data_IF_518503634796
#
_entry.id   IF_518503634796
#
_cell.length_a   1.000
_cell.length_b   1.000
_cell.length_c   1.000
_cell.angle_alpha   90.00
_cell.angle_beta   90.00
_cell.angle_gamma   90.00
#
_symmetry.space_group_name_H-M   'P 1'
#
loop_
_entity.id
_entity.type
_entity.pdbx_description
1 polymer ?
#
# COMPACT_ATOMS: atom_id res chain seq x y z
N UNK A 1 0.87 -6.00 15.06
CA UNK A 1 -0.50 -4.84 16.05
C UNK A 1 -1.04 -3.77 15.53
N UNK A 2 -2.01 -3.27 15.00
CA UNK A 2 -2.26 -1.93 15.21
C UNK A 2 -2.92 -1.49 16.40
N UNK A 3 -2.45 -1.14 17.41
CA UNK A 3 -2.10 -1.08 18.45
C UNK A 3 -1.97 0.52 19.53
N UNK A 4 -2.05 1.47 18.43
CA UNK A 4 -1.92 2.65 18.92
C UNK A 4 -1.90 3.60 17.79
N UNK A 5 -2.08 4.98 18.22
CA UNK A 5 -2.15 6.65 17.18
C UNK A 5 -0.58 6.63 16.70
N UNK A 6 -0.11 7.44 15.98
CA UNK A 6 1.09 7.85 15.34
C UNK A 6 1.35 8.61 16.54
N UNK A 7 2.87 8.49 16.44
CA UNK A 7 3.40 9.40 17.16
C UNK A 7 4.61 10.10 15.80
N UNK A 8 4.84 11.03 15.57
CA UNK A 8 5.29 11.25 14.49
C UNK A 8 7.09 11.73 14.79
N UNK A 9 7.21 12.29 16.01
CA UNK A 9 8.49 12.05 16.25
C UNK A 9 9.04 10.92 16.81
N UNK A 10 8.43 9.49 17.35
CA UNK A 10 8.99 8.17 16.85
C UNK A 10 9.15 7.00 16.06
N UNK A 11 7.68 7.48 15.40
CA UNK A 11 7.46 6.55 14.90
C UNK A 11 7.63 6.64 12.98
N UNK A 12 7.75 5.47 12.65
CA UNK A 12 8.01 5.85 10.83
C UNK A 12 7.20 5.55 9.74
N UNK A 13 5.92 6.85 10.54
CA UNK A 13 4.70 6.96 9.63
C UNK A 13 3.78 6.44 10.44
N UNK A 14 2.64 5.75 9.44
CA UNK A 14 0.91 5.78 9.99
C UNK A 14 0.29 4.64 8.45
N UNK A 15 -0.27 4.08 9.38
CA UNK A 15 -2.11 3.62 8.18
C UNK A 15 -2.98 4.62 8.44
N UNK A 16 -4.17 4.25 7.72
CA UNK A 16 -5.16 5.30 7.78
C UNK A 16 -5.08 6.59 7.96
N UNK A 17 -6.09 7.86 8.80
CA UNK A 17 -5.65 8.41 8.66
C UNK A 17 -5.71 9.34 7.77
N UNK A 18 -5.37 10.73 7.65
CA UNK A 18 -4.93 11.83 6.62
C UNK A 18 -3.38 11.86 6.56
N UNK A 19 -3.28 12.07 5.19
CA UNK A 19 -1.91 12.39 4.47
C UNK A 19 -1.32 13.69 5.34
N UNK A 20 0.19 13.97 4.92
CA UNK A 20 0.74 14.80 5.40
C UNK A 20 1.29 15.89 4.64
N UNK A 21 0.94 17.41 4.90
CA UNK A 21 1.83 18.73 3.77
C UNK A 21 1.40 18.66 2.72
N UNK A 22 -0.19 18.14 2.23
CA UNK A 22 -0.28 18.54 0.97
C UNK A 22 -1.55 19.92 1.15
N UNK A 23 -2.42 19.96 -0.30
CA UNK A 23 -3.56 20.83 0.05
C UNK A 23 -4.72 19.83 -0.52
N UNK A 24 -5.93 20.40 -0.21
CA UNK A 24 -6.76 18.96 -0.49
C UNK A 24 -6.84 18.90 -2.06
N UNK A 25 -6.49 20.33 -2.58
CA UNK A 25 -6.58 20.48 -3.98
C UNK A 25 -5.59 19.23 -4.85
N UNK A 26 -4.49 19.05 -3.92
CA UNK A 26 -3.55 18.35 -4.49
C UNK A 26 -3.73 16.48 -3.76
N UNK A 27 -4.71 16.27 -3.66
CA UNK A 27 -5.33 15.07 -2.83
C UNK A 27 -5.87 14.04 -4.24
N UNK A 28 -5.53 13.29 -4.61
CA UNK A 28 -5.81 12.34 -5.91
C UNK A 28 -7.35 11.87 -5.88
N UNK A 29 -7.93 12.57 -6.48
CA UNK A 29 -9.10 11.91 -6.87
C UNK A 29 -9.36 10.44 -7.81
N UNK A 30 -10.12 9.50 -7.38
CA UNK A 30 -10.76 8.45 -8.18
C UNK A 30 -10.89 8.80 -9.60
N UNK A 31 -10.43 8.06 -10.49
CA UNK A 31 -11.03 8.11 -11.81
C UNK A 31 -12.50 7.56 -12.13
N UNK A 32 -12.41 6.29 -10.92
CA UNK A 32 -13.68 5.35 -11.26
C UNK A 32 -14.50 6.12 -10.70
N UNK A 33 -14.64 6.55 -9.51
CA UNK A 33 -15.80 6.89 -8.83
C UNK A 33 -15.53 8.63 -8.53
N UNK A 34 -15.09 9.25 -8.88
CA UNK A 34 -15.34 10.67 -8.82
C UNK A 34 -14.73 11.30 -7.30
N UNK A 35 -14.50 9.97 -6.55
CA UNK A 35 -14.35 10.44 -5.14
C UNK A 35 -13.20 10.17 -4.89
N UNK A 36 -12.61 11.15 -3.58
CA UNK A 36 -10.72 11.21 -3.30
C UNK A 36 -10.80 10.16 -3.20
N UNK A 37 -9.20 9.70 -3.54
CA UNK A 37 -9.27 8.19 -3.02
C UNK A 37 -8.65 7.75 -1.62
N UNK A 38 -9.36 6.94 -0.91
CA UNK A 38 -8.72 6.50 0.25
C UNK A 38 -7.01 6.81 0.60
N UNK A 39 -6.51 7.45 1.82
CA UNK A 39 -5.63 7.58 1.55
C UNK A 39 -5.23 6.17 2.73
N UNK A 40 -4.68 4.95 2.47
CA UNK A 40 -4.23 3.93 3.59
C UNK A 40 -3.33 3.69 4.19
N UNK A 41 -1.58 4.80 3.57
CA UNK A 41 -0.24 4.78 4.54
C UNK A 41 0.39 5.99 3.90
N UNK A 42 0.86 6.44 5.07
CA UNK A 42 2.70 7.52 4.88
C UNK A 42 3.29 6.87 5.53
N UNK A 43 4.40 6.44 5.03
CA UNK A 43 5.59 6.05 5.35
C UNK A 43 6.85 6.55 5.25
N UNK A 44 7.61 6.97 6.47
CA UNK A 44 8.90 7.56 6.55
C UNK A 44 9.85 6.73 6.16
N UNK A 45 10.52 6.91 4.98
CA UNK A 45 11.72 6.21 4.48
C UNK A 45 13.27 6.26 5.20
N UNK A 46 13.77 4.72 5.44
CA UNK A 46 14.94 5.11 6.15
C UNK A 46 15.65 5.54 5.11
N UNK A 47 16.92 5.49 5.44
CA UNK A 47 17.72 6.50 4.60
C UNK A 47 18.52 5.74 3.12
N UNK A 48 18.61 4.23 3.53
CA UNK A 48 18.91 3.67 2.57
C UNK A 48 17.92 3.01 1.42
N UNK A 49 16.31 3.72 2.00
CA UNK A 49 15.47 3.64 0.83
C UNK A 49 15.06 4.60 0.12
N UNK A 50 15.69 6.34 0.26
CA UNK A 50 15.77 6.93 -0.33
C UNK A 50 16.11 7.33 -1.91
N UNK A 51 15.05 6.56 -2.36
CA UNK A 51 15.65 6.64 -3.81
C UNK A 51 15.70 7.59 -5.09
N UNK A 52 14.62 8.64 -4.70
CA UNK A 52 14.63 9.66 -5.41
C UNK A 52 15.11 10.93 -5.30
N UNK A 53 16.52 10.85 -4.66
CA UNK A 53 16.98 12.13 -4.10
C UNK A 53 16.38 12.20 -2.29
N UNK A 54 18.02 12.93 -1.88
CA UNK A 54 17.50 13.44 -0.75
C UNK A 54 16.65 13.99 0.26
N UNK A 55 16.32 15.06 -0.80
CA UNK A 55 14.88 15.31 -0.22
C UNK A 55 13.70 15.14 0.03
N UNK A 56 13.43 14.00 -0.37
CA UNK A 56 12.59 13.08 -0.40
C UNK A 56 12.86 11.73 0.56
N UNK A 57 11.75 12.04 1.74
CA UNK A 57 12.22 11.45 2.78
C UNK A 57 10.81 10.69 3.16
N UNK A 58 9.62 11.12 2.72
CA UNK A 58 8.66 9.57 2.52
C UNK A 58 7.68 9.30 1.40
N UNK A 59 6.82 8.29 1.35
CA UNK A 59 5.91 8.26 0.77
C UNK A 59 4.14 7.83 1.17
N UNK A 60 3.39 8.49 0.83
CA UNK A 60 1.79 8.63 0.86
C UNK A 60 1.05 7.85 -0.37
N UNK A 61 0.83 6.60 -0.19
CA UNK A 61 -0.53 5.37 -0.76
C UNK A 61 -1.79 6.06 -0.56
N UNK A 62 -2.29 5.53 -2.03
CA UNK A 62 -3.74 5.99 -1.63
C UNK A 62 -4.31 4.90 -2.95
N UNK A 63 -5.64 4.66 -2.19
CA UNK A 63 -6.16 3.39 -3.49
C UNK A 63 -7.69 3.75 -3.42
N UNK A 64 -8.63 3.18 -4.42
CA UNK A 64 -9.78 3.19 -4.26
C UNK A 64 -10.81 2.56 -3.04
N UNK A 65 -11.30 3.21 -2.30
CA UNK A 65 -11.96 2.37 -1.48
C UNK A 65 -12.76 1.43 -1.49
N UNK A 66 -12.64 0.99 -0.67
CA UNK A 66 -12.87 -0.75 -0.45
C UNK A 66 -14.07 -1.05 -1.00
N UNK A 67 -15.54 -0.28 -0.08
CA UNK A 67 -16.61 -0.45 -0.87
C UNK A 67 -17.33 0.21 -2.29
N UNK A 68 -15.87 0.34 -2.86
CA UNK A 68 -16.18 1.06 -4.46
C UNK A 68 -15.11 -0.22 -5.08
N UNK A 69 -14.86 -1.11 -4.47
CA UNK A 69 -14.11 -2.41 -5.06
C UNK A 69 -14.84 -3.62 -5.04
N UNK A 70 -15.33 -3.80 -6.16
CA UNK A 70 -16.34 -4.68 -6.72
C UNK A 70 -15.58 -6.63 -7.54
N UNK A 71 -14.44 -6.02 -7.91
CA UNK A 71 -13.86 -6.73 -8.79
C UNK A 71 -13.70 -6.34 -9.80
N UNK A 72 -13.89 -5.44 -10.11
CA UNK A 72 -14.19 -4.43 -12.00
C UNK A 72 -14.25 -3.40 -11.85
N UNK A 73 -13.46 -2.08 -12.27
CA UNK A 73 -13.36 -0.96 -12.26
C UNK A 73 -14.68 -0.42 -13.36
N UNK A 74 -15.56 -0.11 -12.83
CA UNK A 74 -16.54 0.90 -13.92
C UNK A 74 -15.98 1.84 -15.06
N UNK A 75 -16.03 1.65 -16.07
CA UNK A 75 -15.42 2.49 -17.12
C UNK A 75 -16.12 3.56 -17.68
N UNK A 76 -16.02 4.78 -17.05
CA UNK A 76 -16.62 6.27 -17.47
C UNK A 76 -15.59 7.23 -17.38
N UNK A 77 -15.61 7.34 -18.88
CA UNK A 77 -14.43 8.02 -19.60
C UNK A 77 -15.01 10.06 -18.84
N UNK A 78 -16.18 10.05 -18.96
CA UNK A 78 -16.01 11.74 -18.11
C UNK A 78 -15.39 11.90 -16.91
N UNK A 79 -15.90 11.04 -16.05
CA UNK A 79 -14.92 11.07 -14.73
C UNK A 79 -13.55 11.07 -14.90
N UNK A 80 -13.09 9.79 -15.86
CA UNK A 80 -11.86 9.76 -15.55
C UNK A 80 -11.23 10.60 -16.21
N UNK A 81 -11.70 11.54 -17.51
CA UNK A 81 -10.89 12.82 -18.44
C UNK A 81 -11.04 13.94 -17.03
N UNK A 82 -12.36 14.30 -16.90
CA UNK A 82 -12.62 14.90 -15.94
C UNK A 82 -11.40 14.95 -14.73
N UNK A 83 -10.93 14.07 -13.59
CA UNK A 83 -10.04 13.70 -12.72
C UNK A 83 -8.80 13.79 -13.55
N UNK A 84 -8.64 13.51 -14.78
CA UNK A 84 -7.14 14.14 -15.44
C UNK A 84 -6.66 15.32 -15.31
N UNK A 85 -7.45 16.27 -15.62
CA UNK A 85 -7.66 17.42 -16.46
C UNK A 85 -7.39 18.78 -14.95
N UNK A 86 -7.38 17.66 -13.46
CA UNK A 86 -7.25 18.19 -12.56
C UNK A 86 -5.98 18.84 -12.13
N UNK A 87 -5.54 20.02 -11.48
CA UNK A 87 -3.92 19.95 -10.58
C UNK A 87 -3.99 18.71 -10.41
N UNK A 88 -2.62 18.46 -10.22
CA UNK A 88 -2.34 17.60 -9.45
C UNK A 88 -1.11 17.73 -8.67
N UNK A 89 -1.00 17.15 -7.20
CA UNK A 89 1.03 17.03 -6.80
C UNK A 89 1.63 17.45 -8.13
N UNK A 90 2.65 17.87 -8.08
CA UNK A 90 4.25 17.65 -8.99
C UNK A 90 4.96 16.18 -8.53
N UNK A 91 5.03 15.75 -7.99
CA UNK A 91 5.37 14.36 -7.76
C UNK A 91 4.02 12.92 -7.10
N UNK A 92 3.03 13.48 -7.87
CA UNK A 92 1.99 12.23 -7.86
C UNK A 92 2.53 11.35 -9.09
N UNK A 93 2.24 10.10 -8.32
CA UNK A 93 2.79 8.70 -9.39
C UNK A 93 1.21 8.03 -9.48
N UNK A 94 0.63 7.70 -10.81
CA UNK A 94 -0.64 7.04 -10.75
C UNK A 94 -0.14 5.68 -11.20
N UNK A 95 -1.08 4.89 -10.72
CA UNK A 95 -0.35 3.04 -11.10
C UNK A 95 -2.24 2.07 -11.29
N UNK A 96 -2.00 1.69 -12.75
CA UNK A 96 -3.51 0.65 -12.60
C UNK A 96 -3.12 -0.22 -12.34
N UNK A 97 -4.60 -1.14 -12.01
CA UNK A 97 -4.10 -2.68 -11.83
C UNK A 97 -4.72 -3.65 -12.46
N UNK A 98 -5.35 -5.18 -13.38
CA UNK A 98 -5.55 -5.48 -13.75
C UNK A 98 -7.07 -5.79 -13.82
N UNK A 99 -7.17 -4.96 -12.66
CA UNK A 99 -8.82 -5.11 -12.56
C UNK A 99 -9.12 -3.57 -12.96
N UNK A 100 -8.48 -2.80 -13.89
CA UNK A 100 -8.62 -1.45 -14.24
C UNK A 100 -8.78 -0.76 -12.87
N UNK A 101 -8.68 -0.70 -11.83
CA UNK A 101 -8.66 0.52 -10.50
C UNK A 101 -7.21 0.84 -10.35
N UNK A 102 -7.32 2.11 -9.04
CA UNK A 102 -6.33 3.49 -9.64
C UNK A 102 -5.97 3.32 -8.05
N UNK A 103 -4.46 3.59 -7.98
CA UNK A 103 -3.52 3.84 -7.11
C UNK A 103 -2.93 4.72 -7.15
N UNK A 104 -2.66 5.38 -6.00
CA UNK A 104 -1.81 6.62 -6.35
C UNK A 104 -0.39 6.81 -5.10
N UNK A 105 0.48 7.56 -5.49
CA UNK A 105 1.50 7.51 -4.52
C UNK A 105 2.19 8.89 -4.69
N UNK A 106 2.49 9.96 -3.73
CA UNK A 106 2.87 10.97 -3.36
C UNK A 106 4.19 10.30 -3.09
N UNK A 107 4.98 11.23 -3.64
CA UNK A 107 6.47 11.06 -2.86
C UNK A 107 6.98 12.22 -2.16
N UNK A 108 6.88 12.66 -0.97
CA UNK A 108 6.79 14.07 -0.06
C UNK A 108 8.38 14.10 0.21
N UNK A 109 8.66 15.70 0.41
CA UNK A 109 9.42 16.45 1.08
C UNK A 109 9.51 15.97 2.53
N UNK A 110 10.96 16.21 3.00
CA UNK A 110 10.66 16.03 4.79
C UNK A 110 9.67 17.65 5.34
N UNK A 111 9.50 18.93 4.60
CA UNK A 111 8.66 19.73 5.00
C UNK A 111 7.37 19.23 4.66
N UNK A 112 7.01 18.23 3.78
CA UNK A 112 5.17 18.06 3.41
C UNK A 112 5.66 16.96 4.83
N UNK A 113 6.00 16.09 4.63
CA UNK A 113 6.04 14.67 5.56
C UNK A 113 6.00 15.51 7.05
N UNK A 114 6.23 16.78 7.40
CA UNK A 114 6.27 17.51 8.58
C UNK A 114 5.29 18.08 8.81
N UNK A 115 4.16 18.84 7.88
CA UNK A 115 3.78 19.70 7.41
C UNK A 115 1.87 18.80 7.95
N UNK A 116 1.27 19.93 8.01
CA UNK A 116 -0.47 19.24 8.63
C UNK A 116 -0.89 18.34 7.55
N UNK A 117 -1.79 17.67 8.52
CA UNK A 117 -2.42 16.82 7.78
C UNK A 117 -3.65 17.51 6.79
N UNK A 118 -4.12 16.96 5.52
CA UNK A 118 -4.76 17.57 4.97
C UNK A 118 -6.28 16.83 5.01
N UNK A 119 -6.83 17.39 4.76
CA UNK A 119 -8.81 17.40 4.91
C UNK A 119 -9.33 16.76 2.99
N UNK A 120 -9.87 15.39 3.28
CA UNK A 120 -9.89 15.34 1.26
C UNK A 120 -11.31 16.04 1.11
N UNK A 121 -10.75 16.10 -0.35
CA UNK A 121 -11.54 17.52 -1.04
C UNK A 121 -13.10 16.85 -0.95
N UNK A 122 -13.88 17.76 -1.56
CA UNK A 122 -15.41 17.13 -2.61
C UNK A 122 -14.75 16.35 -3.47
N UNK A 123 -16.39 15.70 -3.67
CA UNK A 123 -16.06 14.70 -4.91
C UNK A 123 -16.08 15.18 -6.26
N UNK A 124 -16.37 15.27 -7.12
CA UNK A 124 -16.21 15.53 -8.63
C UNK A 124 -18.01 15.73 -8.88
N UNK A 125 -18.42 16.50 -9.32
CA UNK A 125 -19.97 16.60 -9.62
C UNK A 125 -20.47 15.75 -10.28
N UNK A 126 -19.69 14.97 -10.95
CA UNK A 126 -20.13 14.12 -11.66
C UNK A 126 -19.94 12.47 -11.60
N UNK A 127 -19.75 12.65 -10.20
CA UNK A 127 -20.17 11.30 -9.30
C UNK A 127 -21.05 10.84 -8.92
N UNK A 128 -21.25 9.92 -9.22
CA UNK A 128 -22.68 9.06 -9.52
C UNK A 128 -23.07 8.00 -7.96
N UNK A 129 -21.65 7.62 -7.71
CA UNK A 129 -20.98 6.10 -6.77
C UNK A 129 -21.78 6.62 -5.20
N UNK A 130 -22.62 5.83 -4.65
CA UNK A 130 -22.42 6.05 -3.05
C UNK A 130 -21.45 6.72 -2.62
N UNK A 131 -21.64 7.73 -1.49
CA UNK A 131 -20.66 8.14 -0.70
C UNK A 131 -19.75 7.08 -0.14
N UNK A 132 -18.45 6.74 0.19
CA UNK A 132 -17.69 5.78 0.49
C UNK A 132 -17.80 5.89 2.19
N UNK A 133 -17.81 5.04 2.33
CA UNK A 133 -18.11 5.30 3.79
C UNK A 133 -16.69 5.88 4.93
N UNK A 134 -15.94 5.78 4.72
CA UNK A 134 -14.54 6.07 4.82
C UNK A 134 -14.58 7.03 5.03
N UNK A 135 -15.23 8.26 3.97
CA UNK A 135 -15.06 9.36 4.10
C UNK A 135 -16.47 10.06 5.63
N UNK A 136 -17.47 9.38 6.05
CA UNK A 136 -17.59 9.41 7.15
C UNK A 136 -16.92 9.05 8.71
N UNK A 137 -16.81 8.04 8.37
CA UNK A 137 -16.31 7.38 9.59
C UNK A 137 -14.34 7.20 9.76
N UNK A 138 -13.56 7.45 8.59
CA UNK A 138 -12.39 7.61 9.00
C UNK A 138 -11.82 5.80 8.09
N UNK A 139 -10.83 6.12 7.55
CA UNK A 139 -10.47 4.44 6.90
C UNK A 139 -10.59 3.71 7.85
N UNK A 140 -9.82 3.73 9.48
CA UNK A 140 -10.17 2.80 9.90
C UNK A 140 -11.09 2.29 10.65
N UNK A 141 -11.80 2.74 11.40
CA UNK A 141 -13.55 2.70 11.13
C UNK A 141 -14.08 2.28 10.01
N UNK A 142 -14.03 2.14 8.85
CA UNK A 142 -14.67 1.82 7.44
C UNK A 142 -13.87 -0.04 7.60
N UNK A 143 -12.68 0.13 7.61
CA UNK A 143 -11.91 -1.22 7.24
C UNK A 143 -12.72 -1.86 8.74
N UNK A 144 -12.50 -1.52 9.95
CA UNK A 144 -13.15 -2.43 11.00
C UNK A 144 -14.26 -3.04 10.93
N UNK A 145 -15.15 -2.28 10.58
CA UNK A 145 -16.36 -2.52 10.22
C UNK A 145 -16.81 -3.83 9.25
N UNK A 146 -16.09 -3.59 8.24
CA UNK A 146 -16.00 -4.74 7.01
C UNK A 146 -15.75 -5.72 7.22
N UNK A 147 -14.30 -5.78 8.02
CA UNK A 147 -12.81 -6.51 8.10
C UNK A 147 -13.61 -7.82 8.52
N UNK A 148 -13.29 -8.92 8.07
CA UNK A 148 -13.15 -10.61 8.73
C UNK A 148 -12.66 -10.54 9.39
N UNK A 149 -13.23 -11.50 10.52
CA UNK A 149 -12.64 -11.32 12.09
C UNK A 149 -11.32 -11.54 12.13
N UNK A 150 -10.24 -12.41 11.44
CA UNK A 150 -8.89 -12.05 11.57
C UNK A 150 -8.47 -10.70 11.51
N UNK A 151 -8.91 -9.59 10.26
CA UNK A 151 -8.37 -8.43 10.01
C UNK A 151 -9.13 -7.43 11.45
N UNK A 152 -10.46 -7.41 11.96
CA UNK A 152 -10.67 -7.10 13.08
C UNK A 152 -9.44 -7.35 14.42
N UNK A 153 -8.70 -8.62 14.50
CA UNK A 153 -8.08 -8.64 15.18
C UNK A 153 -6.43 -8.54 15.02
N UNK A 154 -6.06 -7.56 14.20
CA UNK A 154 -5.36 -6.77 13.98
C UNK A 154 -5.27 -5.54 14.92
N UNK A 155 -6.47 -4.91 15.25
CA UNK A 155 -6.45 -3.87 16.00
C UNK A 155 -6.85 -4.12 17.34
N UNK A 156 -5.90 -3.94 18.40
CA UNK A 156 -5.85 -4.02 19.85
C UNK A 156 -7.14 -3.37 20.44
N UNK A 157 -7.86 -2.51 20.19
CA UNK A 157 -9.74 -1.84 20.27
C UNK A 157 -9.95 -1.30 18.67
N UNK A 158 -11.71 -1.31 18.75
CA UNK A 158 -12.18 -0.91 17.58
C UNK A 158 -11.50 0.58 17.63
N UNK A 159 -11.48 1.45 16.35
CA UNK A 159 -10.97 2.47 16.15
C UNK A 159 -12.10 3.96 16.42
N UNK A 160 -11.67 5.04 17.09
CA UNK A 160 -13.02 6.02 16.49
C UNK A 160 -13.15 6.16 15.45
N UNK A 161 -14.42 6.45 15.33
CA UNK A 161 -15.22 7.15 13.82
C UNK A 161 -14.56 8.60 13.89
N UNK A 162 -13.58 8.47 13.35
CA UNK A 162 -12.89 9.50 12.50
C UNK A 162 -11.94 9.64 11.69
N UNK A 163 -11.92 10.63 10.70
CA UNK A 163 -11.09 10.95 9.90
C UNK A 163 -9.46 10.71 10.04
N UNK A 164 -9.04 11.39 10.97
CA UNK A 164 -7.88 11.18 11.64
C UNK A 164 -7.65 10.28 12.32
N UNK A 165 -8.17 9.43 12.65
CA UNK A 165 -7.80 8.16 13.62
C UNK A 165 -6.82 7.24 12.65
N UNK A 166 -5.33 7.01 13.37
CA UNK A 166 -4.62 6.65 12.18
C UNK A 166 -3.74 5.49 13.36
N UNK A 167 -2.95 4.75 12.71
CA UNK A 167 -2.04 3.92 13.71
C UNK A 167 -0.75 3.94 13.20
N UNK A 168 0.08 3.82 14.54
CA UNK A 168 1.55 3.89 13.99
C UNK A 168 2.15 2.95 13.59
N UNK A 169 3.40 2.97 12.00
CA UNK A 169 4.24 2.18 11.39
C UNK A 169 5.54 2.47 12.50
N UNK A 170 6.05 1.20 12.76
CA UNK A 170 7.01 0.87 13.55
C UNK A 170 8.07 -0.12 12.29
N UNK A 171 9.38 0.78 12.17
CA UNK A 171 10.14 -0.46 11.64
C UNK A 171 11.50 -0.75 12.26
N UNK A 172 11.76 -2.52 12.34
CA UNK A 172 12.39 -2.91 13.30
C UNK A 172 13.55 -3.50 11.93
N UNK A 173 15.06 -3.55 11.98
CA UNK A 173 15.85 -4.32 11.12
C UNK A 173 15.54 -6.25 10.96
N UNK A 174 15.39 -5.99 10.08
CA UNK A 174 15.70 -7.58 9.50
C UNK A 174 16.82 -8.25 9.10
N UNK A 175 17.74 -9.24 10.07
CA UNK A 175 18.79 -9.31 10.24
C UNK A 175 18.69 -10.41 9.04
N UNK A 176 19.68 -10.53 8.21
CA UNK A 176 19.93 -12.25 7.46
C UNK A 176 19.21 -12.15 6.60
N UNK A 177 18.40 -11.34 5.96
CA UNK A 177 17.58 -11.91 4.82
C UNK A 177 18.31 -11.93 3.47
N UNK A 178 18.45 -13.29 3.14
CA UNK A 178 19.69 -13.15 1.81
C UNK A 178 18.86 -12.50 0.66
N UNK A 179 18.01 -12.07 0.27
CA UNK A 179 17.14 -11.06 -0.27
C UNK A 179 17.39 -9.61 -0.37
N UNK A 180 18.03 -8.93 0.76
CA UNK A 180 18.60 -7.72 1.18
C UNK A 180 18.86 -7.06 -0.12
N UNK A 181 18.67 -6.12 -0.81
CA UNK A 181 19.00 -5.44 -2.24
C UNK A 181 18.50 -5.94 -3.20
N UNK A 182 17.89 -7.11 -3.61
CA UNK A 182 17.87 -8.13 -4.42
C UNK A 182 16.43 -7.87 -4.81
N UNK A 183 16.41 -7.46 -6.38
CA UNK A 183 14.67 -7.46 -6.98
C UNK A 183 13.86 -8.47 -6.82
N UNK A 184 12.71 -8.86 -6.36
CA UNK A 184 12.31 -9.68 -6.71
C UNK A 184 11.46 -10.21 -7.67
N UNK A 185 12.08 -11.48 -8.23
CA UNK A 185 11.97 -12.28 -9.53
C UNK A 185 11.05 -13.52 -9.48
N UNK A 186 10.46 -13.90 -10.16
CA UNK A 186 9.91 -15.45 -10.63
C UNK A 186 10.98 -16.18 -11.43
N UNK A 187 11.28 -17.15 -11.58
CA UNK A 187 12.21 -18.12 -12.04
C UNK A 187 11.75 -18.04 -13.53
N UNK A 188 10.47 -18.30 -13.54
CA UNK A 188 9.69 -18.55 -14.48
C UNK A 188 9.28 -17.66 -15.52
N UNK A 189 8.78 -16.65 -14.98
CA UNK A 189 8.07 -15.61 -15.50
C UNK A 189 9.25 -14.15 -15.67
N UNK A 190 10.56 -14.09 -15.12
CA UNK A 190 10.93 -13.08 -15.06
C UNK A 190 11.36 -12.48 -16.82
N UNK A 191 11.68 -11.32 -16.93
CA UNK A 191 12.30 -10.91 -18.42
C UNK A 191 13.37 -9.96 -18.40
N UNK A 192 13.71 -9.93 -16.82
CA UNK A 192 15.39 -9.20 -16.51
C UNK A 192 16.66 -10.54 -16.20
N UNK A 193 17.76 -10.18 -16.48
CA UNK A 193 18.56 -10.84 -15.78
C UNK A 193 18.17 -11.32 -14.45
N UNK A 194 18.95 -12.61 -13.94
CA UNK A 194 18.53 -13.04 -12.56
C UNK A 194 19.52 -12.08 -11.03
N UNK A 195 18.54 -11.73 -10.21
CA UNK A 195 18.95 -10.93 -9.39
C UNK A 195 19.53 -11.97 -8.33
N UNK A 196 19.99 -13.38 -8.54
CA UNK A 196 20.21 -14.05 -7.37
C UNK A 196 19.01 -13.83 -6.15
N UNK A 197 17.57 -14.03 -6.47
CA UNK A 197 16.66 -13.42 -5.45
C UNK A 197 16.13 -15.09 -5.21
N UNK A 198 16.02 -15.68 -4.43
CA UNK A 198 15.31 -16.35 -3.87
C UNK A 198 14.22 -16.64 -3.24
N UNK A 199 13.46 -17.83 -3.21
CA UNK A 199 12.04 -17.89 -2.49
C UNK A 199 11.89 -18.30 -1.18
N UNK A 200 10.89 -17.57 -0.40
CA UNK A 200 10.91 -17.85 0.88
C UNK A 200 10.97 -19.56 0.86
N UNK A 201 10.17 -20.47 0.46
CA UNK A 201 10.13 -21.68 0.04
C UNK A 201 11.27 -22.51 -0.48
N UNK A 202 11.26 -23.94 -0.53
CA UNK A 202 11.68 -24.39 -1.42
C UNK A 202 10.86 -26.36 -1.32
N UNK A 203 10.97 -27.04 -2.85
CA UNK A 203 10.56 -28.27 -2.38
C UNK A 203 11.84 -29.22 -2.55
N UNK A 204 11.45 -30.20 -1.17
CA UNK A 204 12.62 -31.29 -0.98
C UNK A 204 12.84 -32.30 -2.45
N UNK A 205 14.05 -31.98 -2.76
CA UNK A 205 14.58 -32.99 -3.70
C UNK A 205 13.87 -32.47 -5.03
N UNK A 206 13.19 -30.74 -5.31
CA UNK A 206 12.88 -30.10 -6.27
C UNK A 206 11.88 -30.81 -6.67
N UNK A 207 11.22 -31.73 -6.60
CA UNK A 207 9.77 -31.88 -6.88
C UNK A 207 8.61 -31.00 -5.74
N UNK A 208 8.05 -30.55 -6.87
CA UNK A 208 6.63 -29.42 -6.44
C UNK A 208 5.76 -30.40 -6.01
N UNK A 209 4.76 -29.84 -4.76
CA UNK A 209 3.86 -30.71 -4.01
C UNK A 209 3.68 -30.17 -2.98
N UNK A 210 2.79 -30.42 -2.43
CA UNK A 210 2.61 -29.99 -0.37
C UNK A 210 2.98 -30.91 0.17
N UNK A 211 3.52 -32.08 -0.31
CA UNK A 211 4.34 -33.19 0.95
C UNK A 211 5.97 -32.84 0.81
N UNK A 212 6.12 -31.97 -0.42
CA UNK A 212 7.97 -31.62 -0.33
C UNK A 212 7.85 -30.54 0.04
N UNK A 213 6.64 -29.03 0.23
CA UNK A 213 6.91 -27.85 0.41
C UNK A 213 7.38 -27.24 1.84
N UNK A 214 8.45 -26.60 1.90
CA UNK A 214 9.23 -26.50 2.85
C UNK A 214 9.33 -25.27 2.91
N UNK A 215 9.32 -24.07 4.07
CA UNK A 215 9.87 -22.95 4.43
C UNK A 215 11.48 -23.44 4.55
N UNK A 216 12.42 -22.18 4.46
CA UNK A 216 13.80 -21.89 4.53
C UNK A 216 13.49 -21.10 6.03
N UNK A 217 14.23 -21.92 6.75
CA UNK A 217 14.74 -21.55 8.49
C UNK A 217 14.82 -20.03 8.37
N UNK A 218 15.37 -19.43 7.26
CA UNK A 218 15.64 -17.90 7.46
C UNK A 218 14.29 -17.15 7.42
N UNK A 219 13.74 -17.51 7.05
CA UNK A 219 12.35 -16.55 6.66
C UNK A 219 11.56 -16.82 7.91
N UNK A 220 11.10 -17.90 8.56
CA UNK A 220 10.25 -18.22 9.35
C UNK A 220 9.82 -17.12 10.50
N UNK A 221 10.75 -15.96 10.57
CA UNK A 221 10.27 -14.67 11.13
C UNK A 221 10.02 -13.33 10.16
N UNK A 222 9.91 -13.66 9.57
CA UNK A 222 9.65 -12.68 8.46
C UNK A 222 8.36 -12.32 8.49
N UNK A 223 7.97 -11.01 9.40
CA UNK A 223 6.65 -10.54 9.38
C UNK A 223 5.94 -10.10 8.12
N UNK A 224 4.52 -9.93 7.71
CA UNK A 224 4.04 -10.29 6.23
C UNK A 224 4.04 -8.57 5.80
N UNK A 225 4.03 -7.67 6.70
CA UNK A 225 4.67 -6.33 6.27
C UNK A 225 5.90 -6.06 6.16
N UNK A 226 6.73 -5.79 5.26
CA UNK A 226 8.08 -5.17 5.07
C UNK A 226 8.64 -4.35 4.13
N UNK A 227 9.46 -3.86 4.01
CA UNK A 227 10.33 -2.94 3.13
C UNK A 227 11.54 -3.92 2.77
N UNK A 228 11.59 -4.01 1.28
CA UNK A 228 12.68 -4.95 0.14
C UNK A 228 12.93 -6.31 0.66
N UNK A 229 13.92 -6.72 0.39
CA UNK A 229 14.40 -8.47 1.16
C UNK A 229 12.85 -9.62 0.58
N UNK A 230 12.82 -10.55 1.36
CA UNK A 230 12.15 -11.52 1.10
C UNK A 230 10.41 -11.24 0.83
N UNK A 231 10.25 -11.21 -0.38
CA UNK A 231 8.57 -11.16 -0.56
C UNK A 231 7.95 -12.58 -0.17
N UNK A 232 6.28 -12.75 0.10
CA UNK A 232 5.57 -13.39 0.34
C UNK A 232 4.50 -13.21 -0.15
N UNK A 233 4.34 -12.76 -1.97
CA UNK A 233 3.18 -12.80 -2.21
C UNK A 233 1.90 -14.04 -2.18
N UNK A 234 0.94 -13.87 -2.05
CA UNK A 234 -0.26 -15.01 -2.03
C UNK A 234 -0.07 -15.53 -3.82
N UNK A 235 0.61 -14.81 -4.89
CA UNK A 235 0.23 -15.34 -5.54
C UNK A 235 1.60 -15.41 -6.55
N UNK A 236 1.62 -14.71 -7.57
CA UNK A 236 3.74 -15.06 -8.52
C UNK A 236 4.09 -14.30 -7.58
N UNK A 237 5.51 -14.13 -8.10
CA UNK A 237 6.37 -13.21 -7.72
C UNK A 237 6.41 -11.93 -8.71
N UNK A 238 6.03 -10.68 -8.21
CA UNK A 238 6.02 -9.89 -9.56
C UNK A 238 7.87 -9.44 -9.59
N UNK A 239 7.69 -8.84 -10.63
CA UNK A 239 9.10 -8.42 -10.83
C UNK A 239 9.46 -6.87 -10.39
N UNK A 240 9.97 -6.88 -9.51
CA UNK A 240 9.83 -5.63 -8.64
C UNK A 240 11.62 -4.97 -8.48
N UNK A 241 11.99 -3.60 -8.65
CA UNK A 241 13.30 -3.43 -7.66
C UNK A 241 13.36 -4.25 -6.39
N UNK A 242 14.69 -3.57 -5.93
CA UNK A 242 14.38 -3.86 -4.18
C UNK A 242 14.15 -2.86 -3.42
N UNK A 243 13.55 -2.18 -3.85
CA UNK A 243 12.63 -0.69 -3.35
C UNK A 243 11.42 -0.57 -3.19
N UNK A 244 10.85 -1.66 -2.17
CA UNK A 244 9.36 -2.15 -2.42
C UNK A 244 8.99 -1.99 -1.09
N UNK A 245 7.46 -1.95 -0.69
CA UNK A 245 7.09 -2.42 0.38
C UNK A 245 6.20 -3.57 0.20
N UNK A 246 5.97 -4.92 0.71
CA UNK A 246 4.60 -5.15 0.77
C UNK A 246 4.09 -5.30 2.05
N UNK A 247 2.92 -5.50 1.92
CA UNK A 247 1.68 -4.99 2.73
C UNK A 247 0.22 -5.89 2.62
N UNK A 248 -0.32 -6.40 3.60
CA UNK A 248 -1.37 -7.02 3.98
C UNK A 248 -2.22 -5.45 4.00
N UNK A 249 -3.42 -6.11 3.25
CA UNK A 249 -5.00 -5.08 3.13
C UNK A 249 -5.03 -4.78 4.34
N UNK A 250 -5.05 -4.90 5.53
CA UNK A 250 -4.88 -4.48 7.20
C UNK A 250 -4.02 -3.36 7.54
N UNK A 251 -3.46 -3.25 6.13
CA UNK A 251 -1.81 -2.70 6.70
C UNK A 251 -2.39 -0.83 5.39
N UNK A 252 -3.65 -0.31 6.06
CA UNK A 252 -4.02 0.72 5.35
C UNK A 252 -5.20 0.64 4.63
N UNK A 253 -6.40 -1.15 5.11
CA UNK A 253 -7.41 -1.27 4.84
C UNK A 253 -7.95 -1.31 3.36
N UNK A 254 -6.91 -2.13 2.78
CA UNK A 254 -7.80 -2.56 1.23
C UNK A 254 -8.78 -3.57 0.90
N UNK A 255 -9.39 -3.75 -0.16
CA UNK A 255 -10.22 -4.87 -0.46
C UNK A 255 -8.82 -5.41 -1.56
N UNK A 256 -8.08 -6.72 -1.34
CA UNK A 256 -7.32 -7.57 -2.00
C UNK A 256 -7.46 -8.86 -2.39
N UNK A 257 -9.09 -8.86 -1.86
CA UNK A 257 -9.74 -10.70 -2.03
C UNK A 257 -9.03 -11.53 -1.06
N UNK A 258 -8.82 -10.72 0.06
CA UNK A 258 -8.39 -11.39 0.96
C UNK A 258 -6.44 -11.95 0.95
N UNK A 259 -5.82 -10.76 0.19
CA UNK A 259 -4.66 -11.59 -0.47
C UNK A 259 -3.58 -10.52 0.13
N UNK A 260 -2.41 -9.96 -0.47
CA UNK A 260 -1.71 -8.35 -0.18
C UNK A 260 -1.54 -8.16 -1.52
N UNK A 261 -0.50 -7.06 -1.23
CA UNK A 261 0.02 -6.07 -1.93
C UNK A 261 1.28 -5.59 -2.12
N UNK A 262 2.06 -5.14 -3.23
CA UNK A 262 3.58 -4.54 -3.20
C UNK A 262 3.39 -3.16 -4.11
N UNK A 263 4.20 -2.38 -3.77
CA UNK A 263 4.45 -0.98 -4.20
C UNK A 263 6.22 -0.71 -4.30
N UNK A 264 6.61 -0.91 -5.42
CA UNK A 264 7.64 -0.74 -5.72
C UNK A 264 7.80 0.96 -6.02
N UNK A 265 7.93 1.54 -4.71
CA UNK A 265 8.43 2.88 -5.01
C UNK A 265 9.73 3.56 -5.46
N UNK A 266 10.37 2.83 -5.89
CA UNK A 266 11.70 3.65 -7.06
C UNK A 266 10.69 3.26 -8.32
N UNK A 267 10.36 2.52 -8.85
CA UNK A 267 10.13 2.73 -10.18
C UNK A 267 8.47 2.77 -10.62
N UNK A 268 7.63 3.31 -9.34
CA UNK A 268 5.95 3.35 -9.25
C UNK A 268 5.57 2.51 -10.05
N UNK A 269 5.71 1.50 -9.40
CA UNK A 269 5.23 -0.51 -9.70
C UNK A 269 4.38 -1.07 -9.11
N UNK A 270 3.05 -1.31 -9.12
CA UNK A 270 1.69 -1.81 -7.71
C UNK A 270 1.30 -2.94 -8.64
N UNK A 271 1.86 -3.78 -7.84
CA UNK A 271 1.11 -5.19 -7.98
C UNK A 271 -0.14 -5.98 -6.58
N UNK A 272 -0.89 -6.65 -7.17
CA UNK A 272 -1.42 -7.12 -5.89
C UNK A 272 -1.92 -8.71 -6.58
N UNK A 273 -2.51 -9.81 -5.38
CA UNK A 273 -2.93 -11.09 -5.46
C UNK A 273 -4.08 -11.03 -4.49
N UNK A 274 -5.11 -11.81 -4.89
CA UNK A 274 -6.02 -12.58 -4.19
C UNK A 274 -5.62 -13.69 -3.30
N UNK A 275 -6.07 -14.06 -2.09
CA UNK A 275 -6.21 -15.35 -1.50
C UNK A 275 -6.88 -16.21 -1.63
#
# INVERSE_FOLDING_TARGET
MLDRPADRARDHGWVYGLPPGITSEQWPLDPVSGYPLMHGFTLLLPEDYRVHGEDIAAVSFFATAPDHNDGGAPDDPEIREAVLALSAHPRLSRMTDILDYEYAALLLTKAEYEGAFANPPAPLTLATAERPRWLDVGGASAFFEAAPPYGQKMFASAPRAALIENRAIALTPRASDPNAGKGPQDEHTREKAPTGYQPYYYYVGGVPGRDNFRLHDWSKDHAHNHLGGTMRPCQAVPEMSPFYIEFEEYFGGYNFGGGNAQLDFRDMKFDWACG
#
